data_IF_815074326178
#
_entry.id   IF_815074326178
#
_cell.length_a   1.000
_cell.length_b   1.000
_cell.length_c   1.000
_cell.angle_alpha   90.00
_cell.angle_beta   90.00
_cell.angle_gamma   90.00
#
_symmetry.space_group_name_H-M   'P 1'
#
loop_
_entity.id
_entity.type
_entity.pdbx_description
1 polymer ?
#
# COMPACT_ATOMS: atom_id res chain seq x y z
N UNK A 1 -12.32 6.09 20.57
CA UNK A 1 -12.51 4.57 20.91
C UNK A 1 -11.11 4.32 20.25
N UNK A 2 -10.23 3.70 21.04
CA UNK A 2 -8.86 3.01 20.91
C UNK A 2 -9.41 1.77 19.95
N UNK A 3 -8.17 1.69 18.81
CA UNK A 3 -8.42 0.62 17.68
C UNK A 3 -8.28 -1.11 18.68
N UNK A 4 -7.63 -0.94 19.45
CA UNK A 4 -7.47 -2.23 20.22
C UNK A 4 -8.50 -2.82 20.65
N UNK A 5 -9.81 -2.04 20.85
CA UNK A 5 -11.26 -2.03 21.84
C UNK A 5 -11.80 -2.52 20.45
N UNK A 6 -11.92 -2.43 19.46
CA UNK A 6 -12.99 -2.53 18.62
C UNK A 6 -12.56 -4.44 17.55
N UNK A 7 -13.44 -4.74 18.09
CA UNK A 7 -14.04 -5.94 17.31
C UNK A 7 -14.00 -5.77 15.70
N UNK A 8 -13.23 -5.08 15.01
CA UNK A 8 -12.96 -5.03 13.63
C UNK A 8 -12.55 -5.90 13.26
N UNK A 9 -12.71 -6.89 12.25
CA UNK A 9 -11.10 -7.11 11.33
C UNK A 9 -10.34 -6.22 10.44
N UNK A 10 -9.47 -6.75 10.72
CA UNK A 10 -8.11 -5.12 10.02
C UNK A 10 -7.66 -6.30 8.67
N UNK A 11 -6.90 -5.53 7.97
CA UNK A 11 -6.68 -6.47 6.70
C UNK A 11 -5.69 -4.94 6.10
N UNK A 12 -5.47 -5.42 4.78
CA UNK A 12 -4.47 -4.80 4.00
C UNK A 12 -5.08 -3.94 2.83
N UNK A 13 -5.03 -3.51 1.96
CA UNK A 13 -5.79 -2.67 0.88
C UNK A 13 -5.58 -3.32 -0.60
N UNK A 14 -6.69 -4.07 -1.01
CA UNK A 14 -6.33 -4.89 -2.42
C UNK A 14 -7.14 -4.68 -3.02
N UNK A 15 -7.03 -5.10 -4.37
CA UNK A 15 -8.07 -4.48 -5.40
C UNK A 15 -8.50 -6.34 -5.55
N UNK A 16 -9.76 -6.54 -5.93
CA UNK A 16 -10.83 -7.38 -6.29
C UNK A 16 -10.21 -8.07 -7.58
N UNK A 17 -9.12 -8.72 -7.68
CA UNK A 17 -9.27 -9.47 -9.20
C UNK A 17 -7.78 -8.63 -9.82
N UNK A 18 -7.32 -7.64 -9.16
CA UNK A 18 -6.29 -6.84 -9.56
C UNK A 18 -7.15 -5.63 -10.50
N UNK A 19 -8.44 -5.47 -10.22
CA UNK A 19 -9.17 -4.60 -10.84
C UNK A 19 -8.68 -3.16 -11.14
N UNK A 20 -8.59 -2.59 -12.33
CA UNK A 20 -7.62 -1.40 -12.76
C UNK A 20 -6.46 -1.19 -13.22
N UNK A 21 -5.76 -2.76 -13.44
CA UNK A 21 -4.49 -2.75 -14.06
C UNK A 21 -4.67 -3.21 -15.56
N UNK A 22 -5.37 -3.50 -15.75
CA UNK A 22 -6.40 -3.83 -17.54
C UNK A 22 -7.27 -3.46 -17.77
N UNK A 23 -8.20 -3.77 -17.19
CA UNK A 23 -9.39 -2.75 -17.49
C UNK A 23 -10.24 -2.68 -16.07
N UNK A 24 -11.18 -2.00 -16.24
CA UNK A 24 -12.34 -1.60 -14.79
C UNK A 24 -13.35 -2.48 -15.07
N UNK A 25 -13.69 -3.42 -13.72
CA UNK A 25 -15.24 -3.90 -13.99
C UNK A 25 -15.76 -3.37 -12.39
N UNK A 26 -16.98 -3.32 -12.80
CA UNK A 26 -17.65 -2.53 -11.69
C UNK A 26 -17.75 -4.12 -10.89
N UNK A 27 -17.91 -3.75 -9.66
CA UNK A 27 -18.35 -4.64 -8.29
C UNK A 27 -19.54 -4.93 -7.96
N UNK A 28 -20.43 -4.07 -7.72
CA UNK A 28 -21.83 -3.99 -7.99
C UNK A 28 -22.45 -4.62 -8.62
N UNK A 29 -22.87 -6.06 -8.41
CA UNK A 29 -23.55 -6.83 -9.22
C UNK A 29 -24.83 -6.70 -9.30
N UNK A 30 -25.96 -6.53 -8.13
CA UNK A 30 -27.15 -5.82 -7.94
C UNK A 30 -27.57 -5.59 -6.81
N UNK A 31 -28.52 -4.39 -7.56
CA UNK A 31 -29.11 -3.75 -5.70
C UNK A 31 -30.77 -4.10 -6.09
N UNK A 32 -30.82 -4.28 -4.91
CA UNK A 32 -32.68 -4.15 -4.43
C UNK A 32 -32.89 -2.90 -3.51
N UNK A 33 -34.12 -2.68 -4.05
CA UNK A 33 -34.81 -1.25 -3.22
C UNK A 33 -36.24 -1.80 -2.61
N UNK A 34 -35.94 -2.16 -1.26
CA UNK A 34 -36.97 -2.50 -0.66
C UNK A 34 -37.82 -1.09 0.48
N UNK A 35 -38.95 -1.17 0.22
CA UNK A 35 -39.52 -0.19 0.00
C UNK A 35 -41.09 -0.20 0.72
N UNK A 36 -42.13 0.61 1.13
CA UNK A 36 -43.46 0.22 1.65
C UNK A 36 -44.09 1.49 0.67
N UNK A 37 -45.24 1.34 -0.17
CA UNK A 37 -46.30 1.96 -0.78
C UNK A 37 -46.12 2.96 -0.11
N UNK A 38 -46.94 3.29 1.26
CA UNK A 38 -48.14 3.59 1.89
C UNK A 38 -47.24 4.46 3.09
N UNK A 39 -46.85 4.28 3.27
CA UNK A 39 -45.22 4.82 4.62
C UNK A 39 -44.69 5.44 4.83
N UNK A 40 -44.81 6.83 5.34
CA UNK A 40 -44.30 7.56 5.30
C UNK A 40 -42.65 8.00 5.10
N UNK A 41 -42.23 6.71 5.91
CA UNK A 41 -40.27 6.69 6.16
C UNK A 41 -39.84 6.24 4.62
N UNK A 42 -40.68 5.83 3.96
CA UNK A 42 -40.71 5.43 2.39
C UNK A 42 -40.32 6.06 1.38
N UNK A 43 -41.01 7.47 1.35
CA UNK A 43 -41.48 8.47 0.76
C UNK A 43 -39.81 9.00 -0.39
N UNK A 44 -39.08 9.13 0.23
CA UNK A 44 -37.65 9.50 -0.78
C UNK A 44 -37.63 8.23 -1.65
N UNK A 45 -37.44 7.24 -1.07
CA UNK A 45 -37.30 5.69 -2.24
C UNK A 45 -38.28 5.83 -3.03
N UNK A 46 -39.22 6.30 -2.65
CA UNK A 46 -40.56 6.22 -4.23
C UNK A 46 -40.18 7.46 -4.83
N UNK A 47 -40.16 8.44 -4.36
CA UNK A 47 -39.27 9.49 -5.06
C UNK A 47 -38.05 10.12 -6.14
N UNK A 48 -37.22 8.26 -5.34
CA UNK A 48 -36.10 8.00 -6.26
C UNK A 48 -36.29 7.20 -7.58
N UNK A 49 -37.41 6.45 -6.75
CA UNK A 49 -38.16 4.77 -8.06
C UNK A 49 -38.69 5.59 -9.17
N UNK A 50 -39.26 6.58 -8.61
CA UNK A 50 -40.20 7.46 -10.24
C UNK A 50 -39.24 7.73 -10.72
N UNK A 51 -37.99 8.82 -10.39
CA UNK A 51 -37.65 10.32 -10.63
C UNK A 51 -36.03 9.88 -11.51
N UNK A 52 -35.46 8.79 -10.58
CA UNK A 52 -33.49 8.68 -10.92
C UNK A 52 -33.77 7.18 -11.49
N UNK A 53 -34.68 5.93 -10.83
CA UNK A 53 -34.20 4.74 -11.15
C UNK A 53 -33.82 4.12 -12.48
N UNK A 54 -34.54 4.49 -13.69
CA UNK A 54 -34.40 4.38 -14.73
C UNK A 54 -33.29 5.20 -15.42
N UNK A 55 -32.90 6.11 -15.10
CA UNK A 55 -31.63 6.80 -15.43
C UNK A 55 -30.53 5.82 -15.15
N UNK A 56 -30.44 5.40 -13.62
CA UNK A 56 -29.60 4.97 -13.60
C UNK A 56 -29.39 4.01 -13.55
N UNK A 57 -30.53 2.29 -14.17
CA UNK A 57 -29.99 1.52 -14.97
C UNK A 57 -29.80 2.02 -15.89
N UNK A 58 -30.21 3.03 -16.84
CA UNK A 58 -29.42 3.16 -18.16
C UNK A 58 -27.73 3.31 -18.22
N UNK A 59 -27.52 4.10 -17.40
CA UNK A 59 -25.94 4.77 -17.51
C UNK A 59 -25.46 3.47 -16.62
N UNK A 60 -25.92 2.43 -15.96
CA UNK A 60 -25.43 1.34 -15.48
C UNK A 60 -25.74 0.17 -16.07
N UNK A 61 -25.50 -0.24 -16.99
CA UNK A 61 -26.22 -1.68 -18.11
C UNK A 61 -25.28 -2.92 -16.89
N UNK A 62 -24.30 -2.70 -16.16
CA UNK A 62 -23.56 -3.94 -15.62
C UNK A 62 -24.62 -4.17 -14.39
N UNK A 63 -25.48 -2.92 -13.59
CA UNK A 63 -26.27 -3.06 -12.41
C UNK A 63 -27.64 -4.19 -12.79
N UNK A 64 -27.69 -5.39 -11.62
CA UNK A 64 -29.25 -5.62 -12.11
C UNK A 64 -29.94 -5.10 -11.17
N UNK A 65 -31.31 -3.98 -11.47
CA UNK A 65 -31.81 -3.40 -10.36
C UNK A 65 -33.11 -4.23 -9.78
N UNK A 66 -33.44 -4.46 -8.80
CA UNK A 66 -35.20 -5.24 -8.48
C UNK A 66 -35.50 -4.02 -7.54
N UNK A 67 -36.86 -3.99 -7.39
CA UNK A 67 -38.06 -2.89 -6.43
C UNK A 67 -38.63 -4.42 -6.14
N UNK A 68 -38.69 -4.24 -4.86
CA UNK A 68 -39.71 -5.26 -3.97
C UNK A 68 -40.45 -3.57 -2.78
N UNK A 69 -41.79 -3.86 -3.63
CA UNK A 69 -42.26 -3.31 -2.49
C UNK A 69 -42.32 -4.00 -1.03
N UNK A 70 -42.53 -3.69 0.24
CA UNK A 70 -43.17 -5.10 1.21
C UNK A 70 -43.59 -3.53 2.18
N UNK A 71 -44.77 -4.42 2.61
CA UNK A 71 -45.88 -3.55 3.43
C UNK A 71 -45.37 -3.34 5.18
N UNK A 72 -45.59 -2.24 6.19
CA UNK A 72 -45.42 -1.81 6.65
C UNK A 72 -43.86 -2.84 7.43
N UNK A 73 -43.01 -1.79 6.17
CA UNK A 73 -41.43 -2.24 6.88
C UNK A 73 -40.97 -0.75 6.61
N UNK A 74 -39.58 -0.42 7.05
CA UNK A 74 -38.82 0.86 6.91
C UNK A 74 -37.95 0.05 5.29
N UNK A 75 -37.33 0.95 4.61
CA UNK A 75 -36.89 1.56 3.09
C UNK A 75 -35.59 0.75 3.50
N UNK A 76 -35.10 0.15 2.71
CA UNK A 76 -33.67 -0.73 3.01
C UNK A 76 -33.13 -1.33 1.64
N UNK A 77 -31.96 -0.21 1.39
CA UNK A 77 -30.96 -1.31 0.13
C UNK A 77 -29.93 -1.85 0.36
N UNK A 78 -30.43 -2.53 -0.45
CA UNK A 78 -29.07 -4.19 -0.78
C UNK A 78 -28.50 -3.82 -1.79
N UNK A 79 -27.41 -3.91 -1.31
CA UNK A 79 -26.05 -4.10 -2.63
C UNK A 79 -25.49 -5.64 -2.35
N UNK A 80 -25.40 -6.11 -3.84
CA UNK A 80 -24.61 -7.30 -3.94
C UNK A 80 -23.63 -7.59 -4.65
N UNK A 81 -22.13 -7.87 -4.43
CA UNK A 81 -20.75 -7.40 -4.60
C UNK A 81 -20.31 -8.80 -6.08
N UNK A 82 -19.76 -9.01 -6.59
CA UNK A 82 -19.50 -10.25 -7.45
C UNK A 82 -18.69 -10.68 -6.21
N UNK A 83 -17.91 -10.60 -5.22
CA UNK A 83 -17.37 -11.50 -4.30
C UNK A 83 -18.03 -12.30 -3.73
N UNK A 84 -19.41 -11.90 -3.47
CA UNK A 84 -20.54 -13.06 -3.02
C UNK A 84 -21.22 -11.73 -1.43
N UNK A 85 -20.04 -10.74 -1.27
CA UNK A 85 -20.91 -9.84 -0.39
C UNK A 85 -22.13 -9.24 -0.09
N UNK A 86 -22.64 -8.81 0.97
CA UNK A 86 -23.76 -7.94 0.40
C UNK A 86 -23.64 -6.90 1.77
N UNK A 87 -24.64 -5.54 1.50
CA UNK A 87 -24.46 -4.65 2.10
C UNK A 87 -25.89 -4.27 2.30
N UNK A 88 -26.13 -4.31 3.46
CA UNK A 88 -27.23 -3.80 3.96
C UNK A 88 -27.45 -2.10 4.48
N UNK A 89 -28.47 -0.84 3.81
CA UNK A 89 -28.55 0.11 4.22
C UNK A 89 -29.82 0.48 4.52
N UNK A 90 -29.82 1.13 5.52
CA UNK A 90 -31.19 1.50 6.17
C UNK A 90 -31.55 2.72 5.59
N UNK A 91 -32.69 3.35 4.59
CA UNK A 91 -33.07 4.92 4.50
C UNK A 91 -34.44 5.01 4.76
N UNK A 92 -34.81 4.61 6.16
CA UNK A 92 -35.21 6.02 6.99
C UNK A 92 -35.36 6.69 6.79
N UNK A 93 -36.39 7.09 6.20
CA UNK A 93 -36.86 8.74 6.66
C UNK A 93 -35.36 9.33 5.62
N UNK A 94 -34.82 8.98 4.78
CA UNK A 94 -34.03 9.30 4.11
C UNK A 94 -34.52 10.41 2.51
N UNK A 95 -33.91 11.31 2.34
CA UNK A 95 -34.16 12.61 1.36
C UNK A 95 -34.29 11.45 -0.36
N UNK A 96 -34.76 11.82 -1.44
CA UNK A 96 -34.19 11.55 -2.53
C UNK A 96 -32.61 11.06 -2.91
N UNK A 97 -32.37 12.74 -2.66
CA UNK A 97 -30.60 12.84 -2.42
C UNK A 97 -29.90 12.72 -2.14
N UNK A 98 -29.71 12.20 -0.70
CA UNK A 98 -29.05 11.59 0.42
C UNK A 98 -29.08 9.64 -0.60
N UNK A 99 -30.25 9.07 -1.18
CA UNK A 99 -30.44 7.98 -1.56
C UNK A 99 -29.92 7.92 -2.94
N UNK A 100 -30.02 9.01 -3.50
CA UNK A 100 -28.97 9.13 -4.78
C UNK A 100 -27.20 9.20 -4.34
N UNK A 101 -26.87 9.68 -3.18
CA UNK A 101 -25.57 9.24 -2.83
C UNK A 101 -26.18 7.87 -2.10
N UNK A 102 -26.49 7.03 -1.52
CA UNK A 102 -26.06 5.81 -1.13
C UNK A 102 -26.02 5.17 -2.04
N UNK A 103 -26.67 5.16 -3.39
CA UNK A 103 -26.47 3.88 -4.59
C UNK A 103 -25.38 4.31 -4.79
N UNK A 104 -25.00 5.85 -5.48
CA UNK A 104 -23.89 6.00 -6.17
C UNK A 104 -22.42 5.55 -4.86
N UNK A 105 -22.61 5.33 -3.38
CA UNK A 105 -21.30 5.11 -2.82
C UNK A 105 -21.77 3.11 -2.85
N UNK A 106 -22.69 2.56 -3.04
CA UNK A 106 -23.04 1.15 -3.09
C UNK A 106 -22.16 0.67 -4.49
N UNK A 107 -22.30 1.33 -5.95
CA UNK A 107 -21.76 1.36 -7.06
C UNK A 107 -20.51 1.77 -7.22
N UNK A 108 -19.90 2.37 -6.18
CA UNK A 108 -18.26 2.72 -6.47
C UNK A 108 -17.46 1.88 -5.74
N UNK A 109 -18.10 1.22 -4.33
CA UNK A 109 -17.13 0.35 -3.54
C UNK A 109 -17.06 -0.97 -4.38
N UNK A 110 -16.11 -1.67 -3.74
CA UNK A 110 -15.83 -2.87 -4.29
C UNK A 110 -16.64 -4.00 -2.76
N UNK A 111 -17.43 -3.27 -1.40
CA UNK A 111 -17.79 -4.56 -0.51
C UNK A 111 -18.25 -3.22 0.29
N UNK A 112 -17.94 -3.80 2.08
CA UNK A 112 -18.38 -3.11 2.54
C UNK A 112 -17.20 -2.52 3.50
N UNK A 113 -17.08 -1.32 2.75
CA UNK A 113 -16.26 -0.82 3.45
C UNK A 113 -15.96 0.04 4.81
N UNK A 114 -16.86 -0.02 5.25
CA UNK A 114 -16.57 -0.12 7.18
C UNK A 114 -16.31 -1.69 7.66
N UNK A 115 -16.54 -2.22 7.09
CA UNK A 115 -16.26 -3.91 8.08
C UNK A 115 -14.95 -4.58 8.33
N UNK A 116 -13.84 -3.45 7.46
CA UNK A 116 -12.19 -3.77 7.32
C UNK A 116 -11.37 -2.62 8.12
N UNK A 117 -10.60 -2.50 9.33
CA UNK A 117 -10.27 -1.61 9.51
C UNK A 117 -8.59 -2.14 8.40
N UNK A 118 -8.07 -0.91 7.94
CA UNK A 118 -6.97 -0.91 7.08
C UNK A 118 -5.66 -0.68 7.89
N UNK A 119 -4.80 -1.52 8.19
CA UNK A 119 -3.04 -1.23 8.82
C UNK A 119 -2.49 -1.09 7.73
N UNK A 120 -2.64 -0.55 6.70
CA UNK A 120 -1.55 0.42 5.95
C UNK A 120 -2.58 0.81 5.14
N UNK A 121 -2.22 2.10 4.26
CA UNK A 121 -3.03 3.04 2.61
C UNK A 121 -2.45 2.87 1.83
N UNK A 122 -1.75 1.98 2.15
CA UNK A 122 -0.61 1.30 0.80
C UNK A 122 -0.64 -0.61 0.34
N UNK A 123 -0.29 -0.59 -0.68
CA UNK A 123 0.15 -1.99 -1.06
C UNK A 123 0.39 -2.24 -2.11
N UNK A 124 2.14 -2.77 -2.00
CA UNK A 124 2.46 -3.14 -3.48
C UNK A 124 2.96 -4.95 -3.21
N UNK A 125 2.96 -5.78 -4.26
CA UNK A 125 3.37 -7.07 -4.36
C UNK A 125 5.11 -7.03 -4.65
N UNK A 126 5.20 -6.12 -5.08
CA UNK A 126 6.68 -5.71 -5.20
C UNK A 126 7.69 -4.83 -4.09
N UNK A 127 7.86 -4.59 -3.29
CA UNK A 127 8.09 -3.80 -2.33
C UNK A 127 9.92 -2.71 -2.29
N UNK A 128 10.43 -3.75 -3.32
CA UNK A 128 11.78 -3.46 -3.64
C UNK A 128 12.13 -4.11 -4.62
N UNK A 129 13.03 -2.72 -5.60
CA UNK A 129 13.15 -3.31 -6.92
C UNK A 129 15.06 -4.16 -7.38
N UNK A 130 15.76 -3.18 -6.50
CA UNK A 130 16.84 -3.32 -6.16
C UNK A 130 17.56 -4.55 -5.39
N UNK A 131 16.46 -5.55 -4.97
CA UNK A 131 16.91 -6.10 -3.45
C UNK A 131 16.51 -5.59 -2.03
N UNK A 132 16.01 -6.46 -1.17
CA UNK A 132 15.26 -6.30 0.09
C UNK A 132 16.80 -6.04 0.97
N UNK A 133 17.02 -5.31 2.04
CA UNK A 133 17.95 -5.35 2.63
C UNK A 133 18.28 -6.35 3.73
N UNK A 134 19.39 -7.03 3.37
CA UNK A 134 20.06 -8.17 4.46
C UNK A 134 21.55 -7.10 5.09
N UNK A 135 21.58 -7.87 6.19
CA UNK A 135 22.50 -7.43 7.07
C UNK A 135 23.88 -7.74 6.63
N UNK A 136 24.37 -8.36 5.86
CA UNK A 136 25.40 -8.50 4.74
C UNK A 136 25.69 -7.66 3.48
N UNK A 137 24.92 -7.26 2.90
CA UNK A 137 25.03 -6.19 1.95
C UNK A 137 25.68 -5.40 1.69
N UNK A 138 26.35 -4.41 2.77
CA UNK A 138 27.02 -3.65 2.65
C UNK A 138 28.06 -3.72 3.78
N UNK A 139 28.47 -5.68 3.69
CA UNK A 139 29.87 -6.08 4.52
C UNK A 139 31.21 -6.16 3.17
N UNK A 140 31.97 -6.22 3.41
CA UNK A 140 33.28 -6.77 2.95
C UNK A 140 33.26 -8.13 2.49
N UNK A 141 33.18 -8.79 1.49
CA UNK A 141 33.64 -10.31 1.19
C UNK A 141 34.33 -11.13 2.39
N UNK A 142 35.29 -10.16 2.44
CA UNK A 142 36.42 -10.61 3.55
C UNK A 142 36.21 -10.78 4.90
N UNK A 143 35.32 -10.07 5.24
CA UNK A 143 34.74 -9.72 6.65
C UNK A 143 33.90 -10.86 6.77
N UNK A 144 33.16 -11.97 5.84
CA UNK A 144 32.99 -13.10 5.60
C UNK A 144 33.52 -14.97 6.24
N UNK A 145 33.57 -14.85 7.49
CA UNK A 145 34.74 -16.24 7.87
C UNK A 145 35.73 -15.65 8.79
N UNK A 146 35.78 -14.58 9.34
CA UNK A 146 36.69 -14.26 10.28
C UNK A 146 36.16 -14.09 11.56
N UNK A 147 36.83 -14.70 12.28
CA UNK A 147 36.64 -14.88 13.71
C UNK A 147 36.85 -14.04 14.56
N UNK A 148 35.80 -13.14 15.14
CA UNK A 148 36.07 -11.91 16.42
C UNK A 148 36.08 -12.64 17.69
N UNK A 149 37.58 -11.40 18.40
CA UNK A 149 37.78 -10.49 18.00
C UNK A 149 39.17 -10.84 16.89
N UNK A 150 39.44 -10.23 16.07
CA UNK A 150 40.89 -10.43 14.76
C UNK A 150 41.41 -9.00 14.79
N UNK A 151 42.26 -9.44 14.97
CA UNK A 151 43.38 -8.12 15.21
C UNK A 151 43.27 -7.51 14.31
N UNK A 152 43.36 -8.05 12.65
CA UNK A 152 43.10 -7.81 11.54
C UNK A 152 42.32 -6.36 11.13
N UNK A 153 40.97 -6.89 11.47
CA UNK A 153 40.02 -6.19 10.96
C UNK A 153 39.55 -5.11 12.56
N UNK A 154 40.70 -4.80 12.92
CA UNK A 154 40.68 -4.06 14.44
C UNK A 154 41.71 -2.23 13.84
N UNK A 155 42.66 -3.05 13.09
CA UNK A 155 43.84 -1.85 12.40
C UNK A 155 42.63 -0.89 11.74
N UNK A 156 42.81 0.64 12.06
CA UNK A 156 42.60 1.49 11.26
C UNK A 156 42.65 1.50 9.93
N UNK A 157 41.90 1.45 8.87
CA UNK A 157 42.48 1.93 7.24
C UNK A 157 43.14 2.92 6.88
N UNK A 158 43.31 4.40 7.68
CA UNK A 158 43.68 5.04 7.62
C UNK A 158 44.93 5.56 8.65
N UNK A 159 45.77 4.39 8.83
CA UNK A 159 47.20 4.54 9.67
C UNK A 159 47.69 5.55 8.95
N UNK A 160 48.44 6.65 9.23
CA UNK A 160 49.23 7.33 9.02
C UNK A 160 50.71 6.30 9.04
N UNK A 161 51.63 6.20 8.11
CA UNK A 161 53.16 5.85 8.01
C UNK A 161 53.55 6.30 9.63
N UNK A 162 54.03 5.65 10.22
CA UNK A 162 55.00 5.49 11.55
C UNK A 162 56.03 5.95 11.08
N UNK A 163 56.98 7.36 11.81
CA UNK A 163 57.89 7.79 11.70
C UNK A 163 59.09 6.66 10.98
N UNK A 164 59.24 5.41 11.95
CA UNK A 164 59.70 4.31 11.89
C UNK A 164 59.82 3.45 10.53
N UNK A 165 58.51 3.64 10.19
CA UNK A 165 58.16 2.76 8.43
C UNK A 165 58.57 3.69 7.68
N UNK A 166 58.89 5.21 7.58
CA UNK A 166 58.94 6.17 6.51
C UNK A 166 60.57 6.48 6.58
N UNK A 167 60.94 5.96 7.75
CA UNK A 167 62.68 5.79 7.73
C UNK A 167 63.37 4.67 7.17
N UNK A 168 62.56 3.61 7.15
CA UNK A 168 62.49 2.23 6.25
C UNK A 168 62.68 2.43 4.97
N UNK A 169 61.29 2.98 4.52
CA UNK A 169 60.80 3.52 2.97
C UNK A 169 62.09 3.99 2.84
N UNK A 170 62.39 5.23 3.38
CA UNK A 170 63.96 5.93 2.76
C UNK A 170 64.98 5.03 2.77
N UNK A 171 65.34 4.35 3.65
CA UNK A 171 66.77 4.19 3.34
C UNK A 171 66.42 2.68 2.07
N UNK A 172 65.46 2.30 2.31
CA UNK A 172 65.11 1.40 0.85
C UNK A 172 65.45 2.02 -0.44
N UNK A 173 64.74 2.99 -0.58
CA UNK A 173 64.97 4.18 -1.67
C UNK A 173 66.15 4.32 -1.59
N UNK A 174 67.20 4.45 -0.74
CA UNK A 174 68.35 5.10 -1.18
C UNK A 174 69.03 4.10 -1.43
N UNK A 175 69.12 3.01 -0.77
CA UNK A 175 69.54 1.54 -1.66
C UNK A 175 69.51 1.10 -2.93
N UNK A 176 68.30 1.98 -3.77
CA UNK A 176 68.29 1.38 -4.53
C UNK A 176 68.96 2.02 -5.71
N UNK A 177 68.64 3.63 -5.26
CA UNK A 177 69.14 4.79 -5.84
C UNK A 177 71.33 4.62 -6.23
N UNK A 178 71.62 3.91 -5.16
CA UNK A 178 72.79 3.89 -4.69
C UNK A 178 73.86 4.62 -4.96
N UNK A 179 75.22 4.57 -3.97
CA UNK A 179 75.57 5.88 -3.06
C UNK A 179 75.61 6.74 -4.23
N UNK A 180 76.58 7.40 -5.71
CA UNK A 180 76.92 8.12 -6.36
C UNK A 180 74.78 9.01 -7.10
N UNK A 181 74.04 8.10 -7.41
CA UNK A 181 72.93 9.01 -7.49
C UNK A 181 72.11 9.96 -6.75
N UNK A 182 72.42 9.38 -5.22
CA UNK A 182 72.08 10.52 -4.31
C UNK A 182 72.60 11.48 -4.18
N UNK A 183 74.13 11.39 -4.65
CA UNK A 183 74.90 12.75 -3.84
C UNK A 183 74.84 14.09 -5.26
N UNK A 184 74.47 13.32 -6.43
CA UNK A 184 74.26 13.92 -7.63
C UNK A 184 72.74 15.41 -7.72
N UNK A 185 71.93 14.16 -7.37
CA UNK A 185 70.42 14.69 -6.59
C UNK A 185 70.79 16.23 -5.24
N UNK A 186 71.06 15.77 -4.59
CA UNK A 186 71.26 17.04 -3.03
C UNK A 186 72.17 17.84 -3.67
N UNK A 187 73.40 17.93 -4.76
CA UNK A 187 74.02 18.77 -5.43
C UNK A 187 73.07 19.99 -6.56
N UNK A 188 71.91 19.18 -6.97
CA UNK A 188 71.17 20.11 -8.01
C UNK A 188 69.78 20.73 -7.34
N UNK A 189 69.21 20.64 -6.30
CA UNK A 189 68.75 21.36 -5.03
C UNK A 189 69.86 22.75 -4.46
#
# INVERSE_FOLDING_TARGET
MSNSHLFLKSGFPRAPLQNGLGRYVCQLQRITLKFCKNNGSSKGMRDFIENHLVNFAKENPGIVVYVKPRRHRTPVLVGEYLNGDREWLSCRNSTQEEITKWVDLLRTQNGSSSSLRLRKMWHTDVPSIQGPWTPFLLRSPEAHGQEYPSVEASKPLDAPQTATEKLIELFRQQKQLGDEDVLSQKRAE
#
